data_IF_863630097130
#
_entry.id   IF_863630097130
#
_cell.length_a   1.000
_cell.length_b   1.000
_cell.length_c   1.000
_cell.angle_alpha   90.00
_cell.angle_beta   90.00
_cell.angle_gamma   90.00
#
_symmetry.space_group_name_H-M   'P 1'
#
loop_
_entity.id
_entity.type
_entity.pdbx_description
1 polymer ?
#
# COMPACT_ATOMS: atom_id res chain seq x y z
N UNK A 1 -4.89 22.72 9.12
CA UNK A 1 -4.10 21.86 9.42
C UNK A 1 -2.81 22.30 10.75
N UNK A 2 -3.04 22.61 11.65
CA UNK A 2 -2.17 22.92 12.68
C UNK A 2 -0.82 22.37 12.94
N UNK A 3 0.20 22.77 12.51
CA UNK A 3 1.85 22.43 12.16
C UNK A 3 2.09 22.13 13.91
N UNK A 4 1.85 22.00 14.77
CA UNK A 4 2.05 21.95 16.19
C UNK A 4 2.47 20.63 16.53
N UNK A 5 1.88 19.71 15.81
CA UNK A 5 2.02 17.97 15.90
C UNK A 5 3.65 17.91 15.91
N UNK A 6 4.64 18.59 14.89
CA UNK A 6 5.21 17.76 14.31
C UNK A 6 6.39 18.23 15.05
N UNK A 7 6.14 19.01 16.12
CA UNK A 7 7.37 19.66 17.06
C UNK A 7 6.87 19.02 18.48
N UNK A 8 7.77 17.96 18.94
CA UNK A 8 7.97 17.79 20.50
C UNK A 8 8.50 18.70 21.23
N UNK A 9 7.55 18.67 22.23
CA UNK A 9 8.04 20.73 23.12
C UNK A 9 9.10 20.21 23.89
N UNK A 10 9.77 18.85 24.05
CA UNK A 10 10.71 18.56 24.74
C UNK A 10 11.97 19.00 23.80
N UNK A 11 12.03 19.17 22.61
CA UNK A 11 13.37 19.74 21.75
C UNK A 11 13.04 21.23 21.47
N UNK A 12 12.19 22.05 22.21
CA UNK A 12 11.37 23.57 21.99
C UNK A 12 12.96 24.18 22.79
N UNK A 13 12.99 25.78 22.45
CA UNK A 13 13.72 26.38 23.17
C UNK A 13 13.57 26.41 24.35
N UNK A 14 12.15 26.42 24.89
CA UNK A 14 11.70 25.97 26.09
C UNK A 14 12.51 25.19 27.07
N UNK A 15 12.48 23.81 26.38
CA UNK A 15 12.82 22.81 26.85
C UNK A 15 14.50 22.51 27.03
N UNK A 16 15.26 23.45 26.37
CA UNK A 16 16.64 23.92 26.33
C UNK A 16 16.55 24.74 27.74
N UNK A 17 16.37 25.64 27.97
CA UNK A 17 16.20 26.65 28.86
C UNK A 17 15.67 25.56 30.05
N UNK A 18 14.97 25.28 30.52
CA UNK A 18 14.59 23.94 31.37
C UNK A 18 15.39 23.12 32.20
N UNK A 19 16.13 22.67 30.46
CA UNK A 19 17.51 21.50 30.94
C UNK A 19 18.38 22.19 31.07
N UNK A 20 18.78 23.18 31.08
CA UNK A 20 20.17 24.32 30.74
C UNK A 20 21.23 23.78 29.73
N UNK A 21 20.80 23.26 28.79
CA UNK A 21 21.28 22.87 27.75
C UNK A 21 20.92 22.56 26.34
N UNK A 22 21.41 22.63 25.47
CA UNK A 22 20.84 22.93 24.14
C UNK A 22 20.70 21.87 23.62
N UNK A 23 19.74 20.71 23.48
CA UNK A 23 19.30 19.13 22.36
C UNK A 23 20.15 19.33 21.03
N UNK A 24 21.14 18.61 20.90
CA UNK A 24 21.64 17.98 19.90
C UNK A 24 20.92 17.61 18.75
N UNK A 25 20.80 18.38 17.52
CA UNK A 25 19.84 17.55 16.75
C UNK A 25 20.32 17.07 15.54
N UNK A 26 21.81 17.02 15.34
CA UNK A 26 22.62 16.32 14.34
C UNK A 26 23.95 15.52 14.80
N UNK A 27 23.86 14.76 16.26
CA UNK A 27 24.49 14.52 16.75
C UNK A 27 24.53 12.95 16.12
N UNK A 28 25.70 12.10 15.93
CA UNK A 28 25.39 11.08 15.97
C UNK A 28 25.23 10.20 17.19
N UNK A 29 24.78 9.06 17.18
CA UNK A 29 24.34 7.96 18.37
C UNK A 29 25.46 8.27 19.40
N UNK A 30 26.31 8.38 19.46
CA UNK A 30 27.38 7.70 20.91
C UNK A 30 27.19 9.27 21.58
N UNK A 31 27.75 10.01 20.40
CA UNK A 31 27.76 11.86 21.03
C UNK A 31 26.43 12.30 21.17
N UNK A 32 25.56 11.62 21.20
CA UNK A 32 23.84 12.39 21.58
C UNK A 32 23.81 11.32 22.96
N UNK A 33 23.88 10.04 22.72
CA UNK A 33 23.96 9.35 24.59
C UNK A 33 24.83 9.86 25.33
N UNK A 34 26.01 10.85 25.04
CA UNK A 34 26.98 10.79 25.74
C UNK A 34 26.33 12.06 26.47
N UNK A 35 26.16 12.87 25.86
CA UNK A 35 25.38 14.64 26.11
C UNK A 35 24.36 13.84 26.85
N UNK A 36 22.84 12.96 26.73
CA UNK A 36 22.24 12.61 27.69
C UNK A 36 22.38 12.64 28.84
N UNK A 37 23.38 11.68 28.89
CA UNK A 37 24.14 11.12 30.22
C UNK A 37 24.56 12.05 31.22
N UNK A 38 25.30 13.39 30.36
CA UNK A 38 26.27 14.14 31.17
C UNK A 38 25.00 15.51 31.69
N UNK A 39 23.80 15.48 30.99
CA UNK A 39 22.29 16.65 31.00
C UNK A 39 21.78 15.90 32.32
N UNK A 40 21.59 14.93 32.05
CA UNK A 40 20.99 14.30 33.22
C UNK A 40 21.48 14.00 34.31
N UNK A 41 23.29 13.63 34.51
CA UNK A 41 23.86 14.02 35.67
C UNK A 41 23.90 15.51 36.23
N UNK A 42 24.39 16.30 35.70
CA UNK A 42 24.13 18.08 35.79
C UNK A 42 23.00 18.60 36.96
N UNK A 43 21.56 17.92 36.05
CA UNK A 43 20.55 18.43 36.86
C UNK A 43 19.29 17.53 36.24
N UNK A 44 19.45 16.76 37.19
CA UNK A 44 18.17 15.56 36.91
C UNK A 44 17.14 15.88 36.68
N UNK A 45 16.56 16.47 37.68
CA UNK A 45 15.31 17.00 38.00
C UNK A 45 14.84 17.63 36.88
N UNK A 46 15.74 19.17 36.63
CA UNK A 46 15.45 20.14 35.44
C UNK A 46 15.05 19.42 34.08
N UNK A 47 16.36 18.08 34.11
CA UNK A 47 16.53 17.03 32.85
C UNK A 47 15.10 16.35 32.63
N UNK A 48 14.33 15.79 33.57
CA UNK A 48 13.13 14.96 33.32
C UNK A 48 11.85 15.54 33.42
N UNK A 49 12.06 17.39 33.91
CA UNK A 49 10.92 18.06 33.53
C UNK A 49 10.48 18.74 31.85
N UNK A 50 11.96 18.60 31.66
CA UNK A 50 12.29 19.31 30.15
C UNK A 50 11.84 17.82 29.30
N UNK A 51 12.10 16.72 29.48
CA UNK A 51 11.87 15.52 28.68
C UNK A 51 10.78 15.05 28.95
N UNK A 52 10.30 14.26 29.96
CA UNK A 52 8.95 13.97 29.93
C UNK A 52 7.98 14.75 30.84
N UNK A 53 8.44 15.68 31.68
CA UNK A 53 7.65 17.04 32.08
C UNK A 53 6.62 17.54 31.10
N UNK A 54 7.34 17.86 29.79
CA UNK A 54 6.83 18.62 28.52
C UNK A 54 6.02 17.83 28.04
N UNK A 55 6.65 16.37 27.88
CA UNK A 55 5.88 15.47 26.99
C UNK A 55 4.36 15.15 27.74
N UNK A 56 4.17 15.17 29.27
CA UNK A 56 2.77 14.38 29.66
C UNK A 56 2.49 15.95 29.08
N UNK A 57 2.21 17.18 30.02
CA UNK A 57 1.93 18.09 29.70
C UNK A 57 1.33 18.67 27.71
N UNK A 58 2.30 18.07 27.11
CA UNK A 58 1.83 18.14 25.77
C UNK A 58 0.62 17.25 25.48
N UNK A 59 0.74 15.41 25.83
CA UNK A 59 0.05 14.72 25.53
C UNK A 59 -1.20 15.20 26.31
N UNK A 60 -1.22 15.70 27.48
CA UNK A 60 -2.59 16.27 28.40
C UNK A 60 -3.58 17.45 27.08
N UNK A 61 -2.41 18.29 26.79
CA UNK A 61 -2.93 18.99 26.18
C UNK A 61 -3.84 18.62 24.57
N UNK A 62 -2.98 17.91 23.92
CA UNK A 62 -3.35 17.06 22.87
C UNK A 62 -4.52 16.17 22.74
N UNK A 63 -4.80 15.61 24.04
CA UNK A 63 -5.50 14.16 23.95
C UNK A 63 -6.93 14.79 23.55
N UNK A 64 -7.87 16.24 23.65
CA UNK A 64 -9.08 16.21 23.21
C UNK A 64 -8.90 15.71 21.40
N UNK A 65 -7.63 16.22 21.47
CA UNK A 65 -7.48 16.55 19.37
C UNK A 65 -7.08 15.05 18.88
N UNK A 66 -6.29 14.45 19.90
CA UNK A 66 -6.00 13.17 19.55
C UNK A 66 -7.62 12.04 19.51
N UNK A 67 -8.14 12.28 20.39
CA UNK A 67 -9.82 11.59 20.40
C UNK A 67 -10.01 11.61 19.50
N UNK A 68 -10.67 13.10 18.84
CA UNK A 68 -11.48 13.52 18.08
C UNK A 68 -10.96 13.16 16.44
N UNK A 69 -9.48 13.69 16.36
CA UNK A 69 -8.63 12.89 14.85
C UNK A 69 -8.80 11.26 14.53
N UNK A 70 -8.69 10.24 16.22
CA UNK A 70 -8.97 8.92 15.93
C UNK A 70 -10.09 8.63 15.73
N UNK A 71 -11.12 9.05 16.33
CA UNK A 71 -12.70 9.08 15.88
C UNK A 71 -12.91 9.59 14.56
N UNK A 72 -12.62 10.68 14.03
CA UNK A 72 -12.83 11.13 12.82
C UNK A 72 -12.12 9.91 11.89
N UNK A 73 -10.39 9.54 11.93
CA UNK A 73 -9.97 8.46 11.04
C UNK A 73 -10.84 7.46 10.86
N UNK A 74 -11.20 7.17 12.41
CA UNK A 74 -12.37 5.52 12.71
C UNK A 74 -13.34 5.59 11.75
N UNK A 75 -14.00 6.20 11.62
CA UNK A 75 -15.22 6.75 10.75
C UNK A 75 -15.23 6.72 9.94
N UNK A 76 -13.99 7.58 9.13
CA UNK A 76 -13.90 7.60 7.92
C UNK A 76 -13.01 6.44 6.99
N UNK A 77 -12.84 5.76 7.79
CA UNK A 77 -11.88 4.34 7.23
C UNK A 77 -12.68 3.50 7.30
N UNK A 78 -13.83 3.26 8.01
CA UNK A 78 -14.86 1.89 8.52
C UNK A 78 -16.21 2.30 7.35
N UNK A 79 -16.81 3.68 7.09
CA UNK A 79 -17.71 3.81 6.58
C UNK A 79 -18.05 4.99 5.59
N UNK A 80 -16.87 5.45 5.09
CA UNK A 80 -16.53 6.59 3.98
C UNK A 80 -15.87 5.99 3.10
N UNK A 81 -14.53 5.66 3.38
CA UNK A 81 -13.45 5.45 2.40
C UNK A 81 -13.27 3.67 2.40
N UNK A 82 -13.84 3.29 3.58
CA UNK A 82 -13.86 1.65 3.64
C UNK A 82 -12.56 0.77 3.48
N UNK A 83 -11.66 1.48 3.70
CA UNK A 83 -9.89 1.20 3.71
C UNK A 83 -9.29 -0.04 4.40
N UNK A 84 -10.49 -0.48 5.24
CA UNK A 84 -10.42 -1.49 5.99
C UNK A 84 -11.28 -3.16 5.99
N UNK A 85 -11.58 -2.80 4.78
CA UNK A 85 -12.80 -3.72 4.52
C UNK A 85 -12.40 -4.03 3.22
N UNK A 86 -12.18 -5.80 3.12
CA UNK A 86 -12.18 -5.95 0.97
C UNK A 86 -13.61 -5.69 0.41
N UNK A 87 -13.40 -5.04 -0.39
CA UNK A 87 -14.47 -4.90 -1.32
C UNK A 87 -14.41 -5.97 -2.03
N UNK A 88 -15.65 -7.20 -2.03
CA UNK A 88 -15.62 -8.04 -3.08
C UNK A 88 -16.76 -7.51 -3.89
N UNK A 89 -17.15 -6.35 -4.36
CA UNK A 89 -18.37 -6.26 -5.11
C UNK A 89 -19.38 -6.64 -5.28
N UNK A 90 -19.85 -7.33 -4.28
CA UNK A 90 -20.65 -8.75 -4.51
C UNK A 90 -21.79 -8.33 -4.37
N UNK A 91 -22.97 -8.44 -4.76
CA UNK A 91 -24.65 -7.56 -4.11
C UNK A 91 -25.14 -8.13 -2.75
N UNK A 92 -25.22 -7.29 -2.50
CA UNK A 92 -25.74 -7.04 -0.69
C UNK A 92 -26.97 -8.41 -0.96
N UNK A 93 -27.23 -9.16 0.27
CA UNK A 93 -28.59 -9.85 0.35
C UNK A 93 -28.30 -10.66 -0.24
N UNK A 94 -27.36 -10.87 -1.31
CA UNK A 94 -27.22 -12.43 -2.14
C UNK A 94 -26.27 -13.68 -1.38
N UNK A 95 -26.81 -14.41 -1.13
CA UNK A 95 -25.70 -15.66 -0.73
C UNK A 95 -24.57 -15.78 -2.01
N UNK A 96 -23.28 -16.12 -1.53
CA UNK A 96 -21.93 -16.44 -1.87
C UNK A 96 -21.52 -17.32 -1.35
N UNK A 97 -20.88 -18.13 -2.27
CA UNK A 97 -19.85 -19.43 -1.05
C UNK A 97 -18.81 -18.11 -0.69
N UNK A 98 -17.88 -19.26 -0.08
CA UNK A 98 -16.35 -19.04 0.03
C UNK A 98 -15.63 -18.10 -0.66
N UNK A 99 -15.26 -19.45 -1.25
CA UNK A 99 -14.02 -18.94 -2.40
C UNK A 99 -14.57 -17.96 -3.39
N UNK A 100 -16.09 -17.59 -3.63
CA UNK A 100 -15.99 -16.32 -4.47
C UNK A 100 -15.95 -15.54 -3.61
N UNK A 101 -16.14 -15.11 -2.41
CA UNK A 101 -16.11 -13.75 -1.84
C UNK A 101 -14.57 -13.62 -1.51
N UNK A 102 -13.67 -14.59 -1.23
CA UNK A 102 -12.28 -14.62 -1.11
C UNK A 102 -11.52 -14.04 -2.31
N UNK A 103 -11.93 -15.13 -3.85
CA UNK A 103 -11.50 -14.49 -4.97
C UNK A 103 -12.01 -13.05 -5.46
N UNK A 104 -13.17 -12.76 -5.09
CA UNK A 104 -13.52 -11.54 -5.56
C UNK A 104 -12.96 -10.10 -4.86
N UNK A 105 -13.06 -10.34 -3.34
CA UNK A 105 -12.10 -9.74 -2.52
C UNK A 105 -10.48 -9.40 -3.14
N UNK A 106 -9.70 -10.79 -3.11
CA UNK A 106 -8.18 -10.72 -3.33
C UNK A 106 -8.19 -9.52 -5.10
N UNK A 107 -9.29 -9.87 -5.71
CA UNK A 107 -8.86 -9.45 -7.20
C UNK A 107 -9.06 -7.86 -7.31
N UNK A 108 -10.51 -7.22 -6.78
CA UNK A 108 -11.08 -6.62 -6.54
C UNK A 108 -9.80 -5.69 -5.26
N UNK A 109 -9.51 -5.89 -4.77
CA UNK A 109 -7.93 -4.96 -4.18
C UNK A 109 -6.91 -4.93 -5.17
N UNK A 110 -6.85 -5.88 -6.02
CA UNK A 110 -5.45 -5.98 -6.75
C UNK A 110 -6.24 -4.77 -7.72
N UNK A 111 -7.39 -4.63 -8.06
CA UNK A 111 -7.80 -3.93 -9.14
C UNK A 111 -7.71 -2.28 -8.17
N UNK A 112 -8.04 -2.04 -7.40
CA UNK A 112 -7.96 -0.79 -6.67
C UNK A 112 -6.49 -0.24 -6.55
N UNK A 113 -5.67 -1.15 -6.20
CA UNK A 113 -4.13 -1.15 -6.43
C UNK A 113 -3.37 -0.42 -7.36
N UNK A 114 -3.82 -1.11 -8.56
CA UNK A 114 -3.82 -1.08 -9.91
C UNK A 114 -4.35 0.85 -10.57
N UNK A 115 -5.72 0.56 -10.44
CA UNK A 115 -7.00 1.53 -10.86
C UNK A 115 -6.37 3.21 -9.64
N UNK A 116 -6.10 2.71 -8.42
CA UNK A 116 -5.78 4.09 -7.45
C UNK A 116 -4.53 4.67 -7.31
N UNK A 117 -3.90 3.49 -6.78
CA UNK A 117 -2.35 3.34 -5.87
C UNK A 117 -1.32 4.02 -7.21
N UNK A 118 -1.48 3.22 -7.95
CA UNK A 118 0.04 3.11 -9.10
C UNK A 118 -0.61 4.08 -10.17
N UNK A 119 -2.24 4.33 -10.14
CA UNK A 119 -2.32 5.19 -11.24
C UNK A 119 -2.27 6.74 -10.93
N UNK A 120 -2.24 7.18 -9.38
CA UNK A 120 -1.60 8.37 -8.62
C UNK A 120 -0.47 8.43 -9.03
N UNK A 121 0.54 7.51 -8.47
CA UNK A 121 1.85 7.42 -8.90
C UNK A 121 2.21 7.87 -10.63
N UNK A 122 1.46 7.51 -11.57
CA UNK A 122 1.77 7.76 -13.06
C UNK A 122 1.72 9.33 -13.09
N UNK A 123 0.77 10.21 -12.33
CA UNK A 123 0.80 11.70 -12.86
C UNK A 123 2.21 12.20 -12.62
N UNK A 124 3.21 11.73 -12.62
CA UNK A 124 5.08 12.53 -13.09
C UNK A 124 4.89 12.46 -14.64
N UNK A 125 4.43 12.09 -15.33
CA UNK A 125 4.27 12.47 -16.64
C UNK A 125 3.02 13.41 -17.14
N UNK A 126 3.99 14.66 -17.37
CA UNK A 126 2.44 16.02 -17.30
C UNK A 126 2.86 15.74 -18.66
N UNK A 127 2.91 15.27 -19.91
CA UNK A 127 2.58 14.80 -21.24
C UNK A 127 1.24 14.36 -21.61
N UNK A 128 0.73 13.19 -20.40
CA UNK A 128 -0.86 12.90 -20.12
C UNK A 128 -1.27 13.47 -19.70
N UNK A 129 -2.57 13.37 -20.04
CA UNK A 129 -3.45 13.78 -19.65
C UNK A 129 -4.67 13.01 -18.97
N UNK A 130 -4.81 12.20 -18.01
CA UNK A 130 -5.52 11.04 -17.57
C UNK A 130 -6.58 11.93 -17.31
N UNK A 131 -7.53 10.81 -17.47
CA UNK A 131 -9.39 10.99 -16.35
C UNK A 131 -9.49 10.08 -15.43
N UNK A 132 -9.36 10.29 -14.50
CA UNK A 132 -9.98 10.00 -12.93
C UNK A 132 -11.19 9.78 -12.83
N UNK A 133 -11.84 9.04 -12.66
CA UNK A 133 -13.31 8.57 -11.90
C UNK A 133 -13.60 7.82 -11.08
N UNK A 134 -14.23 8.54 -10.55
CA UNK A 134 -14.36 8.12 -8.72
C UNK A 134 -12.97 7.76 -8.41
N UNK A 135 -11.92 8.40 -8.20
CA UNK A 135 -10.42 8.13 -8.03
C UNK A 135 -9.99 7.08 -8.89
N UNK A 136 -10.40 7.15 -9.64
CA UNK A 136 -9.53 5.76 -10.65
C UNK A 136 -9.62 5.97 -11.85
N UNK A 137 -8.30 5.58 -12.80
CA UNK A 137 -8.08 5.21 -14.04
C UNK A 137 -7.11 4.32 -14.46
N UNK A 138 -7.67 3.51 -14.95
CA UNK A 138 -7.17 2.14 -15.57
C UNK A 138 -5.49 2.45 -16.44
N UNK A 139 -6.03 3.34 -17.20
CA UNK A 139 -4.97 3.53 -18.43
C UNK A 139 -3.36 4.20 -17.55
N UNK A 140 -3.86 5.15 -16.48
CA UNK A 140 -2.43 5.65 -15.23
C UNK A 140 -2.20 4.72 -15.15
N UNK A 141 -2.89 3.23 -14.65
CA UNK A 141 -2.35 2.18 -13.71
C UNK A 141 -1.49 1.19 -14.70
N UNK A 142 -1.71 1.30 -15.81
CA UNK A 142 -1.80 0.42 -16.87
C UNK A 142 0.05 0.73 -17.16
N UNK A 143 -0.31 2.27 -17.23
CA UNK A 143 1.16 2.35 -17.88
C UNK A 143 2.10 2.72 -16.95
N UNK A 144 1.93 2.95 -15.65
CA UNK A 144 2.55 2.57 -13.94
C UNK A 144 3.51 1.05 -14.53
N UNK A 145 2.81 0.32 -14.55
CA UNK A 145 3.19 -0.60 -14.69
C UNK A 145 3.84 -1.17 -15.86
N UNK A 146 3.77 -0.45 -17.18
CA UNK A 146 4.17 -0.71 -18.00
C UNK A 146 5.81 0.13 -18.54
N UNK A 147 5.73 0.75 -17.30
CA UNK A 147 7.38 2.02 -17.23
C UNK A 147 7.96 1.15 -15.78
N UNK A 148 7.38 0.38 -14.91
CA UNK A 148 8.16 -0.57 -14.08
C UNK A 148 8.46 -1.38 -14.37
N UNK A 149 7.62 -2.03 -15.91
CA UNK A 149 8.11 -3.26 -16.87
C UNK A 149 9.58 -2.63 -17.52
N UNK A 150 9.82 -1.69 -17.86
CA UNK A 150 10.50 -1.60 -18.45
C UNK A 150 12.02 -1.18 -17.60
N UNK A 151 11.68 -1.43 -16.81
CA UNK A 151 13.23 -1.62 -15.83
C UNK A 151 14.24 -2.07 -15.63
N UNK A 152 15.36 -2.23 -16.43
CA UNK A 152 16.82 -3.07 -16.70
C UNK A 152 17.82 -2.84 -15.67
N UNK A 153 18.57 -3.89 -15.16
CA UNK A 153 19.73 -3.28 -14.78
C UNK A 153 20.84 -2.17 -16.02
N UNK A 154 21.07 -1.18 -15.80
CA UNK A 154 22.11 -0.78 -15.91
C UNK A 154 22.96 0.10 -15.24
N UNK A 155 23.66 1.66 -15.75
CA UNK A 155 25.15 1.79 -15.14
C UNK A 155 24.42 2.75 -13.99
N UNK A 156 23.16 2.87 -14.03
CA UNK A 156 22.47 3.89 -12.79
C UNK A 156 22.18 2.90 -12.02
N UNK A 157 22.01 0.99 -11.88
CA UNK A 157 22.00 0.42 -10.90
C UNK A 157 23.46 -0.14 -10.38
N UNK A 158 24.51 0.85 -11.05
CA UNK A 158 25.51 0.71 -10.75
C UNK A 158 26.20 -0.77 -11.37
N UNK A 159 25.74 -1.59 -12.45
CA UNK A 159 25.73 -2.42 -13.51
C UNK A 159 26.73 -2.21 -14.92
N UNK A 160 27.75 -2.33 -15.10
CA UNK A 160 28.19 -1.78 -16.21
C UNK A 160 28.16 -2.61 -17.22
N UNK A 161 28.25 -2.08 -19.24
CA UNK A 161 28.14 -2.86 -20.24
C UNK A 161 28.81 -3.74 -20.44
N UNK A 162 28.79 -5.22 -20.19
CA UNK A 162 29.65 -6.36 -20.15
C UNK A 162 29.44 -7.76 -18.75
N UNK A 163 28.83 -7.16 -18.05
CA UNK A 163 28.34 -7.84 -16.84
C UNK A 163 27.33 -8.91 -17.19
N UNK A 164 27.09 -9.73 -16.52
CA UNK A 164 25.90 -10.87 -16.67
C UNK A 164 24.46 -10.36 -16.88
N UNK A 165 24.46 -9.19 -15.04
CA UNK A 165 23.14 -8.88 -14.91
C UNK A 165 22.79 -7.56 -16.41
N UNK A 166 24.08 -7.07 -16.91
CA UNK A 166 23.45 -5.63 -17.75
C UNK A 166 22.09 -6.31 -18.55
N UNK A 167 21.05 -5.36 -18.49
CA UNK A 167 19.72 -5.55 -19.80
C UNK A 167 18.79 -6.25 -19.09
N UNK A 168 19.04 -7.06 -18.23
CA UNK A 168 17.87 -8.07 -17.49
C UNK A 168 16.86 -7.08 -16.78
N UNK A 169 16.02 -8.06 -16.79
CA UNK A 169 14.85 -7.01 -16.00
C UNK A 169 15.01 -7.18 -14.34
N UNK A 170 15.02 -6.02 -13.79
CA UNK A 170 15.21 -5.96 -12.14
C UNK A 170 13.60 -6.42 -11.33
N UNK A 171 14.31 -6.94 -10.02
CA UNK A 171 12.97 -8.00 -9.69
C UNK A 171 11.55 -6.69 -9.43
N UNK A 172 11.78 -5.43 -9.05
CA UNK A 172 10.40 -4.60 -9.72
C UNK A 172 9.91 -4.63 -11.01
N UNK A 173 10.60 -4.98 -11.73
CA UNK A 173 9.84 -5.09 -13.36
C UNK A 173 9.42 -7.01 -13.68
N UNK A 174 9.81 -8.06 -12.76
CA UNK A 174 9.64 -8.89 -12.74
C UNK A 174 8.04 -8.96 -12.00
N UNK A 175 7.94 -8.05 -10.81
CA UNK A 175 6.84 -8.70 -9.84
C UNK A 175 5.36 -7.49 -11.05
N UNK A 176 5.87 -6.22 -11.62
CA UNK A 176 5.53 -5.32 -12.19
C UNK A 176 4.48 -6.16 -13.23
N UNK A 177 5.20 -6.97 -13.86
CA UNK A 177 4.74 -7.93 -14.80
C UNK A 177 4.05 -8.93 -14.55
N UNK A 178 3.81 -9.74 -13.55
CA UNK A 178 3.14 -10.44 -12.98
C UNK A 178 1.91 -9.68 -12.24
N UNK A 179 1.90 -8.28 -11.93
CA UNK A 179 0.74 -7.61 -11.28
C UNK A 179 0.11 -7.55 -12.45
N UNK A 180 0.20 -6.92 -13.95
CA UNK A 180 -0.16 -6.67 -15.03
C UNK A 180 -1.07 -7.85 -15.66
N UNK A 181 -0.16 -9.57 -15.34
CA UNK A 181 -1.04 -10.02 -16.19
C UNK A 181 -2.16 -10.99 -15.53
N UNK A 182 -1.93 -10.74 -14.22
CA UNK A 182 -3.25 -11.16 -13.07
C UNK A 182 -4.35 -10.01 -12.95
N UNK A 183 -3.61 -8.46 -13.01
CA UNK A 183 -4.79 -7.68 -13.14
C UNK A 183 -5.77 -7.54 -14.81
N UNK A 184 -4.89 -7.78 -15.48
CA UNK A 184 -5.58 -8.29 -17.19
C UNK A 184 -6.43 -9.28 -17.30
N UNK A 185 -5.36 -10.50 -16.66
CA UNK A 185 -7.02 -11.63 -16.64
C UNK A 185 -8.17 -11.24 -15.87
N UNK A 186 -8.06 -10.45 -14.70
CA UNK A 186 -9.86 -10.48 -13.61
C UNK A 186 -10.03 -9.30 -14.55
N UNK A 187 -9.60 -8.73 -15.14
CA UNK A 187 -10.48 -7.85 -16.08
C UNK A 187 -11.11 -7.82 -17.39
N UNK A 188 -10.23 -8.78 -18.22
CA UNK A 188 -10.25 -8.54 -19.15
C UNK A 188 -10.63 -10.16 -19.64
N UNK A 189 -9.73 -11.56 -19.40
CA UNK A 189 -9.62 -12.64 -20.17
C UNK A 189 -10.94 -13.17 -18.73
N UNK A 190 -11.21 -13.51 -17.41
CA UNK A 190 -11.92 -13.85 -16.96
C UNK A 190 -13.38 -13.51 -16.84
N UNK A 191 -13.92 -12.40 -17.32
CA UNK A 191 -15.11 -12.38 -17.72
C UNK A 191 -15.75 -12.32 -19.23
N UNK A 192 -14.81 -12.40 -19.84
CA UNK A 192 -14.97 -13.05 -21.22
C UNK A 192 -14.79 -14.52 -21.14
N UNK A 193 -15.26 -15.11 -20.33
CA UNK A 193 -14.96 -16.68 -20.25
C UNK A 193 -16.45 -17.30 -21.06
N UNK A 194 -16.56 -18.17 -21.61
CA UNK A 194 -17.89 -18.82 -22.41
C UNK A 194 -18.61 -19.28 -21.01
N UNK A 195 -20.12 -18.74 -21.04
CA UNK A 195 -20.60 -19.82 -19.95
C UNK A 195 -20.49 -21.23 -20.54
N UNK A 196 -19.86 -22.53 -19.68
CA UNK A 196 -20.20 -24.04 -19.91
C UNK A 196 -21.49 -24.49 -20.27
N UNK A 197 -22.30 -24.06 -19.81
CA UNK A 197 -23.99 -24.05 -20.18
C UNK A 197 -24.47 -23.71 -21.50
N UNK A 198 -24.31 -22.39 -21.69
CA UNK A 198 -24.02 -21.24 -23.01
C UNK A 198 -23.64 -22.54 -24.15
N UNK A 199 -22.64 -23.00 -24.18
CA UNK A 199 -21.55 -23.76 -24.85
C UNK A 199 -22.13 -24.92 -25.67
N UNK A 200 -22.85 -25.68 -24.31
CA UNK A 200 -23.51 -26.93 -24.27
C UNK A 200 -24.96 -27.01 -24.70
N UNK A 201 -25.22 -25.50 -24.70
CA UNK A 201 -27.17 -25.55 -24.66
C UNK A 201 -27.96 -26.98 -25.86
N UNK A 202 -28.61 -27.52 -25.75
CA UNK A 202 -29.32 -28.55 -26.39
C UNK A 202 -28.46 -29.98 -26.39
N UNK A 203 -27.20 -30.17 -26.19
CA UNK A 203 -26.70 -31.18 -26.14
C UNK A 203 -26.39 -31.66 -24.36
N UNK A 204 -27.01 -33.11 -24.36
CA UNK A 204 -26.77 -33.57 -23.07
C UNK A 204 -25.76 -33.98 -22.96
N UNK A 205 -24.45 -33.09 -22.66
CA UNK A 205 -23.03 -33.30 -22.59
C UNK A 205 -22.68 -32.47 -21.00
N UNK A 206 -23.31 -33.37 -20.14
CA UNK A 206 -23.24 -32.46 -18.60
C UNK A 206 -21.66 -33.42 -18.08
N UNK A 207 -21.25 -33.87 -18.76
CA UNK A 207 -19.61 -34.04 -18.51
C UNK A 207 -18.63 -32.87 -18.68
N UNK A 208 -18.65 -32.98 -19.69
CA UNK A 208 -18.25 -31.68 -20.58
C UNK A 208 -18.24 -30.20 -20.01
N UNK A 209 -19.58 -29.94 -19.52
CA UNK A 209 -19.93 -29.07 -18.24
C UNK A 209 -19.05 -28.85 -17.51
N UNK A 210 -19.71 -29.90 -16.89
CA UNK A 210 -18.66 -30.48 -15.48
C UNK A 210 -16.76 -30.13 -15.50
N UNK A 211 -16.20 -30.69 -16.74
CA UNK A 211 -15.01 -30.65 -16.99
C UNK A 211 -14.49 -29.05 -16.92
N UNK A 212 -15.55 -28.35 -17.83
CA UNK A 212 -15.23 -27.10 -18.46
C UNK A 212 -15.46 -26.29 -16.81
N UNK A 213 -16.09 -26.52 -16.17
CA UNK A 213 -16.06 -25.64 -14.84
C UNK A 213 -15.21 -25.84 -14.04
N UNK A 214 -14.83 -27.05 -13.81
CA UNK A 214 -13.83 -27.38 -13.27
C UNK A 214 -12.38 -27.35 -13.58
N UNK A 215 -11.88 -26.81 -14.65
CA UNK A 215 -11.31 -26.28 -15.50
C UNK A 215 -11.17 -25.06 -14.84
N UNK A 216 -12.48 -23.78 -15.02
CA UNK A 216 -12.21 -22.66 -14.41
C UNK A 216 -11.92 -22.48 -12.78
N UNK A 217 -12.45 -23.21 -12.59
CA UNK A 217 -12.44 -23.40 -10.94
C UNK A 217 -10.65 -23.54 -10.66
N UNK A 218 -10.18 -24.62 -11.37
CA UNK A 218 -8.68 -24.38 -11.13
C UNK A 218 -7.79 -23.51 -11.74
N UNK A 219 -8.15 -23.20 -12.72
CA UNK A 219 -7.64 -21.38 -13.35
C UNK A 219 -7.96 -20.68 -12.04
N UNK A 220 -8.91 -19.97 -11.48
CA UNK A 220 -8.92 -19.18 -10.53
C UNK A 220 -8.75 -19.34 -9.38
N UNK A 221 -7.96 -20.70 -9.16
CA UNK A 221 -7.48 -21.04 -7.91
C UNK A 221 -5.87 -20.56 -8.16
N UNK A 222 -5.33 -21.21 -9.27
CA UNK A 222 -3.95 -20.92 -9.42
C UNK A 222 -3.54 -19.47 -9.35
N UNK A 223 -4.47 -18.66 -10.42
CA UNK A 223 -4.78 -17.08 -10.32
C UNK A 223 -4.87 -16.63 -8.59
N UNK A 224 -6.07 -17.26 -7.58
CA UNK A 224 -5.36 -16.34 -6.54
C UNK A 224 -4.19 -16.82 -5.66
N UNK A 225 -3.58 -18.27 -5.83
CA UNK A 225 -2.40 -18.72 -5.88
C UNK A 225 -1.07 -18.14 -6.05
N UNK A 226 -0.92 -17.59 -7.40
CA UNK A 226 -0.07 -16.42 -8.40
C UNK A 226 -0.23 -15.11 -7.28
N UNK A 227 -1.39 -14.37 -6.89
CA UNK A 227 -1.43 -12.74 -6.47
C UNK A 227 -1.17 -13.71 -5.12
N UNK A 228 -1.60 -14.32 -4.30
CA UNK A 228 -0.63 -14.55 -2.58
C UNK A 228 0.29 -14.93 -2.91
N UNK A 229 1.37 -15.26 -3.64
CA UNK A 229 2.79 -15.52 -3.81
C UNK A 229 3.46 -13.88 -3.80
N UNK A 230 2.78 -13.35 -5.10
CA UNK A 230 3.30 -11.81 -5.23
C UNK A 230 3.13 -10.69 -4.12
N UNK A 231 2.14 -10.90 -2.92
CA UNK A 231 1.80 -10.03 -2.14
C UNK A 231 2.70 -8.79 -1.64
N UNK A 232 3.94 -9.50 -1.24
CA UNK A 232 4.90 -8.75 -0.37
C UNK A 232 5.61 -7.53 -1.41
N UNK A 233 5.25 -7.96 -2.70
CA UNK A 233 5.96 -7.21 -4.24
C UNK A 233 4.89 -6.00 -4.72
N UNK A 234 3.42 -6.22 -4.31
CA UNK A 234 2.50 -5.14 -4.21
C UNK A 234 2.91 -4.24 -3.58
N UNK A 235 3.19 -4.40 -2.20
CA UNK A 235 3.77 -2.79 -0.95
C UNK A 235 4.60 -1.63 -2.29
N UNK A 236 4.43 -0.76 -2.22
CA UNK A 236 5.42 0.18 -2.30
C UNK A 236 5.39 1.25 -0.93
#
# INVERSE_FOLDING_TARGET
MLKFRFNYWSCSRLADFIRGSKKPLALGWDDWHRWHLESKKKHPFRYWVAENGLKILQNIIYFPYDCYHTAEVYIRNRWIDKCHLLNTGLKPGSYYEFDYKVLYGLFNELSDYVEKELAALSTHDKSKKYKFVNGKCREAGIDHLDWAISLVYNEEYGIQKGEDDYGKPTPPALSAQKVKDLYLWWKDIRPNRIDPHDLYKGKNDFLKIEELEDKYEDEDTNKMIELIKIRRDIWT
#
